data_IF_770855005839
#
_entry.id   IF_770855005839
#
_cell.length_a   1.000
_cell.length_b   1.000
_cell.length_c   1.000
_cell.angle_alpha   90.00
_cell.angle_beta   90.00
_cell.angle_gamma   90.00
#
_symmetry.space_group_name_H-M   'P 1'
#
loop_
_entity.id
_entity.type
_entity.pdbx_description
1 polymer ?
#
# COMPACT_ATOMS: atom_id res chain seq x y z
N UNK A 1 20.22 -24.38 9.65
CA UNK A 1 18.74 -24.33 9.79
C UNK A 1 18.15 -23.85 8.44
N UNK A 2 17.06 -24.95 8.63
CA UNK A 2 16.16 -24.17 7.46
C UNK A 2 15.57 -23.22 7.02
N UNK A 3 15.64 -22.54 6.00
CA UNK A 3 15.21 -21.18 5.64
C UNK A 3 13.24 -21.68 5.97
N UNK A 4 12.86 -22.20 5.97
CA UNK A 4 11.03 -22.93 6.17
C UNK A 4 11.05 -22.47 7.65
N UNK A 5 11.61 -22.35 8.34
CA UNK A 5 11.53 -22.32 9.80
C UNK A 5 12.13 -21.59 10.35
N UNK A 6 12.28 -20.24 9.41
CA UNK A 6 12.59 -18.95 9.82
C UNK A 6 11.50 -17.79 10.18
N UNK A 7 11.15 -17.34 10.94
CA UNK A 7 10.04 -16.44 10.68
C UNK A 7 9.78 -15.19 10.02
N UNK A 8 10.83 -14.62 10.16
CA UNK A 8 11.39 -13.86 8.64
C UNK A 8 10.84 -14.23 7.68
N UNK A 9 11.28 -15.69 6.89
CA UNK A 9 11.30 -15.89 5.65
C UNK A 9 9.89 -15.91 5.27
N UNK A 10 8.97 -16.95 6.66
CA UNK A 10 7.44 -17.55 6.18
C UNK A 10 6.90 -15.65 6.34
N UNK A 11 6.93 -14.29 6.54
CA UNK A 11 6.57 -13.42 7.04
C UNK A 11 6.97 -13.25 5.34
N UNK A 12 7.68 -13.21 4.67
CA UNK A 12 8.20 -12.68 3.47
C UNK A 12 7.58 -13.21 2.61
N UNK A 13 7.28 -14.65 2.40
CA UNK A 13 6.38 -15.30 1.74
C UNK A 13 5.09 -15.03 1.91
N UNK A 14 4.25 -15.11 3.17
CA UNK A 14 2.81 -14.77 3.50
C UNK A 14 2.64 -13.17 3.04
N UNK A 15 3.28 -12.53 2.59
CA UNK A 15 3.51 -11.20 2.11
C UNK A 15 3.54 -11.26 0.81
N UNK A 16 4.66 -11.94 0.03
CA UNK A 16 4.61 -12.28 -1.59
C UNK A 16 3.12 -12.23 -2.18
N UNK A 17 2.29 -13.65 -1.06
CA UNK A 17 1.33 -14.60 -1.79
C UNK A 17 0.21 -13.56 -1.70
N UNK A 18 0.33 -12.84 -0.32
CA UNK A 18 -1.11 -11.93 0.18
C UNK A 18 -0.66 -10.61 -1.04
N UNK A 19 0.32 -10.04 -1.52
CA UNK A 19 0.45 -8.83 -2.03
C UNK A 19 0.10 -9.46 -3.68
N UNK A 20 0.41 -11.16 -4.33
CA UNK A 20 -0.25 -11.64 -5.31
C UNK A 20 -1.34 -11.29 -5.59
N UNK A 21 -1.89 -12.08 -4.77
CA UNK A 21 -3.53 -12.16 -4.37
C UNK A 21 -4.44 -10.57 -5.18
N UNK A 22 -3.90 -9.95 -3.74
CA UNK A 22 -3.87 -8.48 -3.86
C UNK A 22 -4.19 -8.11 -5.57
N UNK A 23 -3.06 -8.31 -6.31
CA UNK A 23 -2.85 -7.52 -7.35
C UNK A 23 -3.83 -8.22 -8.18
N UNK A 24 -3.72 -9.38 -8.49
CA UNK A 24 -5.13 -10.49 -9.27
C UNK A 24 -6.42 -10.20 -9.13
N UNK A 25 -6.82 -9.79 -7.78
CA UNK A 25 -8.08 -9.55 -7.11
C UNK A 25 -8.85 -8.10 -7.71
N UNK A 26 -7.53 -7.00 -7.46
CA UNK A 26 -7.57 -5.74 -8.08
C UNK A 26 -7.97 -5.76 -9.01
N UNK A 27 -7.11 -6.25 -10.07
CA UNK A 27 -7.12 -6.16 -11.61
C UNK A 27 -8.83 -6.44 -12.32
N UNK A 28 -8.72 -7.66 -11.52
CA UNK A 28 -10.33 -8.69 -11.82
C UNK A 28 -11.19 -7.25 -11.67
N UNK A 29 -11.06 -6.95 -10.77
CA UNK A 29 -12.35 -5.93 -10.40
C UNK A 29 -12.15 -4.73 -11.33
N UNK A 30 -10.96 -4.38 -12.32
CA UNK A 30 -11.03 -3.70 -12.99
C UNK A 30 -10.56 -2.30 -12.45
N UNK A 31 -9.79 -2.63 -11.70
CA UNK A 31 -8.92 -1.52 -10.54
C UNK A 31 -7.09 -1.66 -11.34
N UNK A 32 -6.65 -0.91 -10.94
CA UNK A 32 -4.56 -0.63 -11.68
C UNK A 32 -4.86 0.09 -9.85
N UNK A 33 -4.41 -0.69 -8.81
CA UNK A 33 -4.27 -0.15 -7.95
C UNK A 33 -3.43 -1.13 -7.18
N UNK A 34 -2.17 -1.25 -6.73
CA UNK A 34 -1.36 -1.90 -5.77
C UNK A 34 -1.72 -1.56 -3.74
N UNK A 35 -1.38 -2.64 -2.81
CA UNK A 35 -1.69 -3.14 -1.74
C UNK A 35 -1.41 -1.63 -1.38
N UNK A 36 -0.50 -0.96 -1.29
CA UNK A 36 -0.11 0.01 -0.49
C UNK A 36 -0.25 1.24 -1.08
N UNK A 37 -1.28 1.38 -2.78
CA UNK A 37 -2.03 2.51 -3.09
C UNK A 37 -3.23 2.20 -2.39
N UNK A 38 -3.78 1.43 -2.30
CA UNK A 38 -5.03 0.61 -1.13
C UNK A 38 -5.53 0.97 -0.35
N UNK A 39 -4.05 0.66 0.44
CA UNK A 39 -3.48 1.85 2.29
C UNK A 39 -3.85 3.06 2.71
N UNK A 40 -2.91 3.62 1.31
CA UNK A 40 -3.11 5.37 1.33
C UNK A 40 -4.54 5.58 1.11
N UNK A 41 -5.20 5.25 0.06
CA UNK A 41 -6.31 5.61 0.15
C UNK A 41 -7.78 5.52 1.13
N UNK A 42 -7.40 3.96 1.59
CA UNK A 42 -8.19 3.60 3.00
C UNK A 42 -7.72 4.94 4.52
N UNK A 43 -6.81 5.07 4.54
CA UNK A 43 -5.79 6.45 5.62
C UNK A 43 -6.93 6.81 5.39
N UNK A 44 -6.49 7.63 4.23
CA UNK A 44 -7.10 9.75 3.34
C UNK A 44 -8.34 9.27 3.87
N UNK A 45 -9.37 8.22 3.11
CA UNK A 45 -10.73 7.72 3.58
C UNK A 45 -11.04 8.12 5.21
N UNK A 46 -10.55 7.35 6.07
CA UNK A 46 -10.59 7.60 7.30
C UNK A 46 -10.16 8.80 8.15
N UNK A 47 -9.32 9.50 7.49
CA UNK A 47 -8.55 10.60 8.11
C UNK A 47 -8.21 11.78 6.88
N UNK A 48 -9.38 12.35 6.59
CA UNK A 48 -9.16 13.53 5.23
C UNK A 48 -8.77 14.84 5.27
N UNK A 49 -8.12 14.94 4.72
CA UNK A 49 -6.80 16.21 4.88
C UNK A 49 -5.55 16.46 5.47
N UNK A 50 -5.61 14.73 5.96
CA UNK A 50 -4.24 14.49 6.33
C UNK A 50 -3.35 14.52 5.78
N UNK A 51 -1.53 15.22 6.19
CA UNK A 51 -0.53 15.40 5.61
C UNK A 51 -0.10 14.09 4.84
N UNK A 52 1.05 13.84 4.21
CA UNK A 52 1.86 12.70 4.23
C UNK A 52 2.31 12.02 4.89
N UNK A 53 2.88 12.65 5.79
CA UNK A 53 3.65 12.02 6.85
C UNK A 53 3.16 11.04 7.79
N UNK A 54 1.73 11.67 8.30
CA UNK A 54 0.78 11.16 8.63
C UNK A 54 0.19 9.91 8.34
N UNK A 55 -0.25 9.73 6.97
CA UNK A 55 -0.12 8.50 5.84
C UNK A 55 0.85 7.93 5.84
N UNK A 56 1.87 8.43 6.06
CA UNK A 56 3.34 7.20 5.71
C UNK A 56 3.12 6.40 7.26
N UNK A 57 3.31 7.25 8.16
CA UNK A 57 2.82 6.65 9.99
C UNK A 57 1.41 5.83 9.92
N UNK A 58 0.55 5.87 9.48
CA UNK A 58 -0.47 5.24 9.87
C UNK A 58 -0.49 3.32 9.12
N UNK A 59 0.04 3.70 7.86
CA UNK A 59 0.84 2.47 6.89
C UNK A 59 1.79 1.95 7.23
N UNK A 60 2.77 2.48 8.44
CA UNK A 60 3.70 1.83 8.74
C UNK A 60 4.90 1.86 7.48
N UNK A 61 5.02 3.28 6.35
CA UNK A 61 5.84 3.81 5.63
C UNK A 61 6.71 4.36 5.77
N UNK A 62 7.94 4.83 5.13
CA UNK A 62 9.00 6.01 5.18
C UNK A 62 8.07 6.56 3.98
N UNK A 63 8.90 8.16 4.18
CA UNK A 63 8.27 9.75 3.74
C UNK A 63 8.68 9.27 2.18
N UNK A 64 9.60 8.44 1.81
CA UNK A 64 10.05 8.66 0.58
C UNK A 64 8.90 7.71 -0.29
N UNK A 65 8.98 6.74 0.60
CA UNK A 65 8.11 6.08 -0.56
C UNK A 65 6.70 6.34 -0.76
N UNK A 66 5.71 7.24 0.91
CA UNK A 66 4.72 7.39 0.29
C UNK A 66 4.34 8.82 -0.46
N UNK A 67 5.39 9.51 -0.40
CA UNK A 67 5.14 10.78 -1.85
C UNK A 67 5.59 10.00 -3.10
N UNK A 68 6.07 8.96 -3.43
CA UNK A 68 5.80 8.22 -4.90
C UNK A 68 4.31 7.82 -4.92
N UNK A 69 3.56 6.63 -3.71
CA UNK A 69 2.67 6.72 -3.84
C UNK A 69 1.42 7.73 -3.84
N UNK A 70 1.23 8.39 -3.34
CA UNK A 70 0.40 10.09 -3.60
C UNK A 70 0.46 10.16 -4.70
N UNK A 71 1.80 10.85 -5.29
CA UNK A 71 1.96 10.95 -6.59
C UNK A 71 0.92 10.46 -8.17
N UNK A 72 1.08 9.19 -7.83
CA UNK A 72 0.31 7.85 -8.65
C UNK A 72 -0.95 8.08 -8.29
N UNK A 73 -1.41 8.17 -7.12
CA UNK A 73 -2.48 8.33 -6.22
C UNK A 73 -3.51 9.37 -7.22
N UNK A 74 -2.70 10.94 -7.50
CA UNK A 74 -3.53 11.81 -7.50
C UNK A 74 -3.31 11.87 -9.51
N UNK A 75 -2.23 11.13 -10.12
CA UNK A 75 -1.92 10.96 -11.59
C UNK A 75 -3.36 10.27 -12.01
N UNK A 76 -3.59 9.10 -11.19
CA UNK A 76 -5.03 8.47 -11.54
C UNK A 76 -6.28 9.23 -10.96
N UNK A 77 -5.85 10.35 -10.40
CA UNK A 77 -7.83 10.93 -10.30
C UNK A 77 -8.09 10.25 -8.83
N UNK A 78 -7.60 9.96 -8.36
CA UNK A 78 -7.99 9.23 -6.95
C UNK A 78 -7.89 10.01 -5.80
N UNK A 79 -7.21 10.77 -5.66
CA UNK A 79 -6.64 12.03 -4.55
C UNK A 79 -6.71 13.37 -5.14
N UNK A 80 -6.75 14.21 -4.21
CA UNK A 80 -6.09 15.76 -4.37
C UNK A 80 -5.43 16.23 -3.26
N UNK A 81 -4.17 16.86 -3.73
CA UNK A 81 -3.58 17.57 -2.32
C UNK A 81 -4.26 19.39 -2.21
N UNK A 82 -4.62 19.70 -1.11
CA UNK A 82 -5.19 20.92 -1.08
C UNK A 82 -4.57 21.84 -0.14
#
# INVERSE_FOLDING_TARGET
>A
MDSLDMAGHLIRRLHQQSTQIFVQRTQAAGFDLTPVQFAALDAIRAYPATDQATVAEMIAYDRATIGGVIDRLEQKGWVRRV
#
